data_IF_231591284912
#
_entry.id   IF_231591284912
#
_cell.length_a   1.000
_cell.length_b   1.000
_cell.length_c   1.000
_cell.angle_alpha   90.00
_cell.angle_beta   90.00
_cell.angle_gamma   90.00
#
_symmetry.space_group_name_H-M   'P 1'
#
loop_
_entity.id
_entity.type
_entity.pdbx_description
1 polymer ?
2 non-polymer ?
3 non-polymer ?
4 water ?
#
# COMPACT_ATOMS: atom_id res chain seq x y z
N UNK A 9 41.01 -6.11 10.83
CA UNK A 9 40.77 -4.74 11.26
C UNK A 9 39.97 -3.94 10.23
N UNK A 10 38.97 -3.22 10.71
CA UNK A 10 38.27 -2.20 9.92
C UNK A 10 38.10 -0.97 10.80
N UNK A 11 38.43 0.19 10.26
CA UNK A 11 38.36 1.42 11.04
C UNK A 11 37.03 2.14 10.89
N UNK A 12 36.12 1.63 10.06
CA UNK A 12 34.85 2.30 9.81
C UNK A 12 34.12 2.58 11.11
N UNK A 13 33.93 1.55 11.94
CA UNK A 13 33.18 1.72 13.19
C UNK A 13 33.79 2.82 14.05
N UNK A 14 35.11 2.78 14.23
CA UNK A 14 35.77 3.78 15.08
C UNK A 14 35.64 5.18 14.51
N UNK A 15 35.84 5.34 13.19
CA UNK A 15 35.72 6.66 12.58
C UNK A 15 34.29 7.19 12.75
N UNK A 16 33.30 6.35 12.46
CA UNK A 16 31.91 6.78 12.59
C UNK A 16 31.58 7.08 14.04
N UNK A 17 32.03 6.22 14.96
CA UNK A 17 31.79 6.47 16.38
C UNK A 17 32.35 7.82 16.80
N UNK A 18 33.60 8.10 16.42
CA UNK A 18 34.25 9.36 16.81
C UNK A 18 33.56 10.56 16.21
N UNK A 19 33.24 10.50 14.92
CA UNK A 19 32.57 11.61 14.25
C UNK A 19 31.22 11.90 14.89
N UNK A 20 30.49 10.86 15.25
CA UNK A 20 29.18 11.07 15.85
C UNK A 20 29.28 11.72 17.23
N UNK A 21 30.25 11.29 18.04
CA UNK A 21 30.49 12.00 19.29
C UNK A 21 30.91 13.44 19.04
N UNK A 22 31.64 13.68 17.94
CA UNK A 22 32.18 14.98 17.59
C UNK A 22 31.25 15.80 16.70
N UNK A 23 30.00 15.35 16.52
CA UNK A 23 29.17 15.88 15.44
C UNK A 23 28.82 17.35 15.62
N UNK A 24 28.75 17.83 16.86
CA UNK A 24 28.45 19.24 17.05
C UNK A 24 29.60 20.15 16.65
N UNK A 25 30.76 19.60 16.27
CA UNK A 25 31.95 20.40 15.99
C UNK A 25 32.29 20.49 14.50
N UNK A 26 31.43 19.94 13.64
CA UNK A 26 31.62 20.06 12.20
C UNK A 26 30.26 20.07 11.52
N UNK A 27 30.25 20.50 10.27
CA UNK A 27 29.04 20.58 9.47
C UNK A 27 29.29 19.89 8.13
N UNK A 28 28.27 19.91 7.27
CA UNK A 28 28.44 19.36 5.93
C UNK A 28 29.52 20.10 5.15
N UNK A 29 29.66 21.41 5.38
CA UNK A 29 30.62 22.21 4.62
C UNK A 29 32.04 21.80 4.96
N UNK A 30 32.42 21.89 6.24
CA UNK A 30 33.79 21.70 6.68
C UNK A 30 34.06 20.29 7.22
N UNK A 31 33.25 19.32 6.83
CA UNK A 31 33.51 17.95 7.26
C UNK A 31 34.83 17.45 6.66
N UNK A 32 35.74 16.92 7.47
CA UNK A 32 36.96 16.35 6.90
C UNK A 32 36.63 15.14 6.04
N UNK A 33 37.38 14.98 4.94
CA UNK A 33 36.99 14.02 3.92
C UNK A 33 37.08 12.58 4.40
N UNK A 34 37.85 12.30 5.45
CA UNK A 34 37.90 10.91 5.92
C UNK A 34 36.57 10.50 6.56
N UNK A 35 35.99 11.38 7.37
CA UNK A 35 34.66 11.11 7.92
C UNK A 35 33.66 10.95 6.78
N UNK A 36 33.71 11.87 5.81
CA UNK A 36 32.81 11.82 4.66
C UNK A 36 32.96 10.50 3.91
N UNK A 37 34.20 10.04 3.71
CA UNK A 37 34.42 8.78 3.00
C UNK A 37 33.93 7.59 3.82
N UNK A 38 34.15 7.61 5.14
CA UNK A 38 33.67 6.52 5.98
C UNK A 38 32.15 6.41 5.94
N UNK A 39 31.46 7.55 6.01
CA UNK A 39 30.00 7.53 5.96
C UNK A 39 29.53 6.93 4.63
N UNK A 40 30.15 7.36 3.52
CA UNK A 40 29.78 6.84 2.20
C UNK A 40 29.94 5.33 2.15
N UNK A 41 31.08 4.82 2.63
CA UNK A 41 31.31 3.38 2.59
C UNK A 41 30.31 2.62 3.45
N UNK A 42 29.95 3.18 4.61
CA UNK A 42 28.90 2.56 5.41
C UNK A 42 27.58 2.50 4.65
N UNK A 43 27.22 3.60 3.98
CA UNK A 43 25.98 3.61 3.20
C UNK A 43 26.06 2.60 2.05
N UNK A 44 27.20 2.53 1.37
CA UNK A 44 27.35 1.56 0.29
C UNK A 44 27.24 0.14 0.80
N UNK A 45 27.76 -0.14 2.00
CA UNK A 45 27.68 -1.49 2.55
C UNK A 45 26.27 -1.84 3.01
N UNK A 46 25.54 -0.87 3.56
CA UNK A 46 24.11 -1.09 3.81
C UNK A 46 23.37 -1.33 2.50
N UNK A 47 23.77 -0.65 1.42
CA UNK A 47 23.03 -0.75 0.17
C UNK A 47 23.24 -2.11 -0.52
N UNK A 48 24.44 -2.68 -0.44
CA UNK A 48 24.65 -3.97 -1.08
C UNK A 48 24.50 -5.15 -0.11
N UNK A 49 24.07 -4.88 1.12
CA UNK A 49 23.81 -5.93 2.09
C UNK A 49 25.03 -6.51 2.80
N UNK A 50 26.23 -6.00 2.52
CA UNK A 50 27.39 -6.48 3.26
C UNK A 50 27.45 -5.91 4.67
N UNK A 51 26.70 -4.85 4.95
CA UNK A 51 26.49 -4.39 6.31
C UNK A 51 25.00 -4.33 6.55
N UNK A 52 24.60 -4.50 7.82
CA UNK A 52 23.18 -4.39 8.13
C UNK A 52 23.03 -3.87 9.56
N UNK A 53 21.98 -3.08 9.77
CA UNK A 53 21.82 -2.37 11.04
C UNK A 53 21.62 -3.34 12.19
N UNK A 54 20.92 -4.44 11.94
CA UNK A 54 20.74 -5.46 12.97
C UNK A 54 20.86 -6.82 12.31
N UNK A 55 21.37 -7.78 13.07
CA UNK A 55 21.49 -9.14 12.56
C UNK A 55 21.39 -10.12 13.70
N UNK A 56 21.03 -11.35 13.37
CA UNK A 56 20.86 -12.39 14.36
C UNK A 56 22.19 -13.12 14.52
N UNK A 57 22.74 -13.08 15.73
CA UNK A 57 24.01 -13.73 16.03
C UNK A 57 23.80 -14.63 17.23
N UNK A 58 24.12 -15.91 17.08
CA UNK A 58 23.94 -16.90 18.15
C UNK A 58 22.52 -16.88 18.71
N UNK A 59 21.55 -16.76 17.82
CA UNK A 59 20.14 -16.87 18.18
C UNK A 59 19.50 -15.58 18.65
N UNK A 60 20.27 -14.51 18.80
CA UNK A 60 19.75 -13.25 19.30
C UNK A 60 19.99 -12.15 18.30
N UNK A 61 18.99 -11.27 18.17
CA UNK A 61 19.13 -10.11 17.31
C UNK A 61 19.99 -9.05 18.00
N UNK A 62 20.97 -8.54 17.29
CA UNK A 62 21.92 -7.56 17.82
C UNK A 62 21.87 -6.33 16.92
N UNK A 63 21.89 -5.17 17.52
CA UNK A 63 21.88 -3.92 16.78
C UNK A 63 23.32 -3.41 16.69
N UNK A 64 23.67 -2.83 15.55
CA UNK A 64 25.00 -2.24 15.36
C UNK A 64 24.83 -0.73 15.44
N UNK A 65 25.11 -0.13 16.60
CA UNK A 65 24.74 1.27 16.77
C UNK A 65 25.50 2.17 15.80
N UNK A 66 26.74 1.81 15.44
CA UNK A 66 27.52 2.68 14.57
C UNK A 66 26.95 2.77 13.16
N UNK A 67 26.16 1.79 12.72
CA UNK A 67 25.51 1.90 11.42
C UNK A 67 24.31 2.84 11.47
N UNK A 68 23.60 2.87 12.60
CA UNK A 68 22.60 3.92 12.80
C UNK A 68 23.25 5.29 12.80
N UNK A 69 24.42 5.40 13.44
CA UNK A 69 25.13 6.67 13.46
C UNK A 69 25.60 7.07 12.07
N UNK A 70 26.01 6.08 11.26
CA UNK A 70 26.35 6.38 9.87
C UNK A 70 25.14 6.92 9.10
N UNK A 71 23.98 6.29 9.25
CA UNK A 71 22.78 6.80 8.59
C UNK A 71 22.50 8.24 9.02
N UNK A 72 22.59 8.51 10.33
CA UNK A 72 22.34 9.86 10.83
C UNK A 72 23.37 10.85 10.30
N UNK A 73 24.63 10.43 10.22
CA UNK A 73 25.64 11.32 9.69
C UNK A 73 25.41 11.60 8.21
N UNK A 74 24.87 10.61 7.48
CA UNK A 74 24.63 10.86 6.06
C UNK A 74 23.56 11.93 5.88
N UNK A 75 22.61 12.06 6.81
CA UNK A 75 21.67 13.17 6.75
C UNK A 75 22.38 14.49 7.05
N UNK A 76 23.24 14.51 8.07
CA UNK A 76 23.93 15.73 8.45
C UNK A 76 24.86 16.21 7.33
N UNK A 77 25.47 15.30 6.61
CA UNK A 77 26.55 15.62 5.70
C UNK A 77 26.10 15.88 4.27
N UNK A 78 24.81 15.77 3.97
CA UNK A 78 24.30 15.99 2.62
C UNK A 78 23.13 16.96 2.64
N UNK A 79 23.17 17.95 1.76
CA UNK A 79 22.09 18.91 1.64
C UNK A 79 21.00 18.37 0.72
N UNK A 80 19.81 18.95 0.85
CA UNK A 80 18.75 18.63 -0.07
C UNK A 80 19.13 19.11 -1.47
N UNK A 81 18.75 18.33 -2.48
CA UNK A 81 19.01 18.68 -3.86
C UNK A 81 17.79 18.33 -4.69
N UNK A 82 17.59 18.99 -5.83
CA UNK A 82 16.51 18.57 -6.72
C UNK A 82 16.70 17.13 -7.17
N UNK A 83 15.62 16.38 -7.11
CA UNK A 83 15.58 15.02 -7.65
C UNK A 83 14.48 15.00 -8.69
N UNK A 84 14.79 14.50 -9.87
CA UNK A 84 13.83 14.45 -10.97
C UNK A 84 13.33 13.02 -11.18
N UNK A 85 12.24 12.93 -11.97
CA UNK A 85 11.66 11.63 -12.24
C UNK A 85 12.62 10.70 -12.96
N UNK A 86 13.54 11.24 -13.77
CA UNK A 86 14.56 10.42 -14.42
C UNK A 86 15.42 9.66 -13.41
N UNK A 87 15.46 10.10 -12.16
CA UNK A 87 16.24 9.39 -11.15
C UNK A 87 15.48 8.21 -10.56
N UNK A 88 14.23 8.01 -10.93
CA UNK A 88 13.49 6.82 -10.56
C UNK A 88 13.62 5.80 -11.69
N UNK A 89 14.05 4.59 -11.35
CA UNK A 89 14.16 3.50 -12.31
C UNK A 89 13.47 2.26 -11.76
N UNK A 90 12.89 1.48 -12.66
CA UNK A 90 12.12 0.31 -12.27
C UNK A 90 12.56 -0.86 -13.12
N UNK A 91 11.99 -2.03 -12.84
CA UNK A 91 12.47 -3.25 -13.51
C UNK A 91 11.41 -4.32 -13.29
N UNK A 92 10.70 -4.69 -14.36
CA UNK A 92 9.53 -5.53 -14.20
C UNK A 92 9.17 -6.07 -15.57
N UNK A 93 8.29 -7.07 -15.57
CA UNK A 93 7.91 -7.78 -16.78
C UNK A 93 6.52 -7.43 -17.29
N UNK A 94 5.80 -6.56 -16.60
CA UNK A 94 4.46 -6.11 -17.01
C UNK A 94 4.55 -4.63 -17.33
N UNK A 95 4.16 -4.26 -18.55
CA UNK A 95 4.10 -2.86 -18.95
C UNK A 95 3.03 -2.10 -18.18
N UNK A 96 3.22 -0.79 -18.03
CA UNK A 96 2.18 0.04 -17.46
C UNK A 96 1.18 0.40 -18.56
N UNK A 97 -0.05 0.71 -18.14
CA UNK A 97 -1.14 0.74 -19.11
C UNK A 97 -1.00 1.91 -20.08
N UNK A 98 -0.56 3.08 -19.59
CA UNK A 98 -0.70 4.30 -20.37
C UNK A 98 0.57 4.75 -21.09
N UNK A 99 1.68 4.00 -20.98
CA UNK A 99 2.89 4.45 -21.66
C UNK A 99 2.62 4.61 -23.15
N UNK A 100 3.06 5.73 -23.70
CA UNK A 100 2.75 6.01 -25.09
C UNK A 100 1.28 6.11 -25.47
N UNK A 101 0.39 6.39 -24.52
CA UNK A 101 -0.96 6.81 -24.88
C UNK A 101 -0.91 8.26 -25.34
N UNK A 102 -1.56 8.56 -26.47
CA UNK A 102 -1.64 9.96 -26.90
C UNK A 102 -2.74 10.69 -26.14
N UNK A 103 -2.75 12.01 -26.32
CA UNK A 103 -3.86 12.81 -25.76
C UNK A 103 -5.19 12.34 -26.33
N UNK A 104 -5.22 11.98 -27.62
CA UNK A 104 -6.45 11.50 -28.24
C UNK A 104 -6.91 10.19 -27.60
N UNK A 105 -5.98 9.28 -27.32
CA UNK A 105 -6.34 8.04 -26.66
C UNK A 105 -6.87 8.30 -25.25
N UNK A 106 -6.21 9.21 -24.52
CA UNK A 106 -6.68 9.54 -23.17
C UNK A 106 -8.08 10.11 -23.21
N UNK A 107 -8.31 11.08 -24.11
CA UNK A 107 -9.63 11.69 -24.22
C UNK A 107 -10.68 10.68 -24.64
N UNK A 108 -10.35 9.79 -25.58
CA UNK A 108 -11.32 8.78 -26.01
C UNK A 108 -11.67 7.81 -24.89
N UNK A 109 -10.71 7.45 -24.03
CA UNK A 109 -11.01 6.50 -22.97
C UNK A 109 -11.82 7.11 -21.82
N UNK A 110 -11.76 8.43 -21.62
CA UNK A 110 -12.56 9.11 -20.61
C UNK A 110 -12.16 8.85 -19.17
N UNK A 111 -10.91 8.46 -18.92
CA UNK A 111 -10.42 8.11 -17.59
C UNK A 111 -9.46 9.20 -17.15
N UNK A 112 -9.65 9.74 -15.93
CA UNK A 112 -8.69 10.66 -15.36
C UNK A 112 -7.65 9.87 -14.59
N UNK A 113 -6.38 10.11 -14.90
CA UNK A 113 -5.25 9.43 -14.26
C UNK A 113 -4.46 10.50 -13.53
N UNK A 114 -4.70 10.62 -12.22
CA UNK A 114 -4.11 11.70 -11.42
C UNK A 114 -2.70 11.28 -11.00
N UNK A 115 -1.66 12.06 -11.32
CA UNK A 115 -0.29 11.64 -10.98
C UNK A 115 -0.12 11.55 -9.47
N UNK A 116 0.56 10.51 -8.97
CA UNK A 116 1.26 9.49 -9.75
C UNK A 116 0.53 8.13 -9.91
N UNK A 117 -0.77 8.12 -10.22
CA UNK A 117 -1.50 6.86 -10.39
C UNK A 117 -0.92 6.00 -11.50
N UNK A 118 -0.90 4.69 -11.27
CA UNK A 118 -0.42 3.73 -12.26
C UNK A 118 -1.41 2.58 -12.35
N UNK A 119 -1.68 2.15 -13.58
CA UNK A 119 -2.40 0.90 -13.84
C UNK A 119 -1.51 0.01 -14.69
N UNK A 120 -1.61 -1.30 -14.47
CA UNK A 120 -0.88 -2.23 -15.33
C UNK A 120 -1.63 -2.47 -16.64
N UNK A 121 -0.86 -2.70 -17.70
CA UNK A 121 -1.45 -3.17 -18.95
C UNK A 121 -2.16 -4.50 -18.72
N UNK A 122 -3.33 -4.66 -19.36
CA UNK A 122 -4.18 -5.82 -19.11
C UNK A 122 -5.22 -5.59 -18.04
N UNK A 123 -5.46 -4.34 -17.68
CA UNK A 123 -6.57 -3.94 -16.83
C UNK A 123 -7.39 -2.90 -17.59
N UNK A 124 -8.66 -2.77 -17.20
CA UNK A 124 -9.58 -1.91 -17.93
C UNK A 124 -10.23 -0.89 -17.00
N UNK A 125 -10.34 0.36 -17.47
CA UNK A 125 -11.09 1.38 -16.78
C UNK A 125 -12.08 2.02 -17.75
N UNK A 126 -13.36 2.02 -17.37
CA UNK A 126 -14.41 2.54 -18.22
C UNK A 126 -14.43 4.08 -18.19
N UNK A 127 -15.24 4.66 -19.06
CA UNK A 127 -15.41 6.10 -19.12
C UNK A 127 -15.87 6.65 -17.77
N UNK A 128 -15.41 7.87 -17.47
CA UNK A 128 -15.73 8.62 -16.25
C UNK A 128 -15.16 7.99 -14.98
N UNK A 129 -14.21 7.08 -15.10
CA UNK A 129 -13.47 6.64 -13.93
C UNK A 129 -12.43 7.69 -13.58
N UNK A 130 -12.24 7.90 -12.28
CA UNK A 130 -11.19 8.78 -11.77
C UNK A 130 -10.25 7.92 -10.94
N UNK A 131 -9.00 7.83 -11.38
CA UNK A 131 -7.94 7.20 -10.61
C UNK A 131 -7.17 8.34 -9.91
N UNK A 132 -7.47 8.56 -8.63
CA UNK A 132 -6.57 9.33 -7.78
C UNK A 132 -5.25 8.55 -7.70
N UNK A 133 -4.18 9.09 -7.09
CA UNK A 133 -2.96 8.26 -6.98
C UNK A 133 -3.31 6.94 -6.32
N UNK A 134 -3.04 5.84 -7.01
CA UNK A 134 -3.61 4.53 -6.69
C UNK A 134 -2.98 3.52 -7.63
N UNK A 135 -3.34 2.25 -7.44
CA UNK A 135 -2.79 1.19 -8.28
C UNK A 135 -3.91 0.27 -8.76
N UNK A 136 -3.87 -0.08 -10.04
CA UNK A 136 -4.81 -1.05 -10.61
C UNK A 136 -3.98 -2.15 -11.25
N UNK A 137 -4.06 -3.35 -10.70
CA UNK A 137 -3.23 -4.47 -11.12
C UNK A 137 -3.84 -5.15 -12.36
N UNK A 138 -3.07 -6.06 -12.94
CA UNK A 138 -3.46 -6.70 -14.20
C UNK A 138 -4.72 -7.54 -14.01
N UNK A 139 -5.58 -7.54 -15.02
CA UNK A 139 -6.79 -8.34 -14.98
C UNK A 139 -7.99 -7.67 -14.33
N UNK A 140 -7.79 -6.54 -13.65
CA UNK A 140 -8.90 -5.83 -13.01
C UNK A 140 -9.74 -5.06 -14.04
N UNK A 141 -11.01 -4.86 -13.69
CA UNK A 141 -11.99 -4.16 -14.52
C UNK A 141 -12.72 -3.16 -13.64
N UNK A 142 -12.64 -1.88 -13.99
CA UNK A 142 -13.27 -0.82 -13.21
C UNK A 142 -14.32 -0.16 -14.10
N UNK A 143 -15.58 -0.30 -13.72
CA UNK A 143 -16.70 0.11 -14.57
C UNK A 143 -17.00 1.61 -14.44
N UNK A 144 -17.98 2.08 -15.22
CA UNK A 144 -18.18 3.51 -15.46
C UNK A 144 -18.45 4.31 -14.20
N UNK A 145 -17.87 5.51 -14.16
CA UNK A 145 -18.21 6.46 -13.12
C UNK A 145 -17.60 6.16 -11.77
N UNK A 146 -16.65 5.24 -11.69
CA UNK A 146 -16.15 4.80 -10.40
C UNK A 146 -14.94 5.64 -9.98
N UNK A 147 -14.85 5.92 -8.70
CA UNK A 147 -13.79 6.73 -8.13
C UNK A 147 -12.86 5.82 -7.34
N UNK A 148 -11.58 5.86 -7.66
CA UNK A 148 -10.57 5.11 -6.95
C UNK A 148 -9.71 6.14 -6.23
N UNK A 149 -9.88 6.27 -4.92
CA UNK A 149 -9.29 7.37 -4.15
C UNK A 149 -7.82 7.09 -3.84
N UNK A 150 -7.19 8.03 -3.13
CA UNK A 150 -5.74 8.08 -3.02
C UNK A 150 -5.20 6.90 -2.19
N UNK A 151 -4.17 6.25 -2.72
CA UNK A 151 -3.53 5.05 -2.16
C UNK A 151 -4.51 3.88 -2.01
N UNK A 152 -5.57 3.85 -2.81
CA UNK A 152 -6.35 2.64 -2.94
C UNK A 152 -5.67 1.68 -3.90
N UNK A 153 -6.09 0.41 -3.86
CA UNK A 153 -5.54 -0.65 -4.69
C UNK A 153 -6.68 -1.49 -5.24
N UNK A 154 -6.73 -1.65 -6.56
CA UNK A 154 -7.64 -2.60 -7.19
C UNK A 154 -6.79 -3.79 -7.60
N UNK A 155 -6.90 -4.89 -6.85
CA UNK A 155 -6.00 -6.02 -7.04
C UNK A 155 -6.32 -6.83 -8.30
N UNK A 156 -5.44 -7.80 -8.57
CA UNK A 156 -5.51 -8.57 -9.80
C UNK A 156 -6.86 -9.25 -9.96
N UNK A 157 -7.44 -9.11 -11.16
CA UNK A 157 -8.70 -9.69 -11.60
C UNK A 157 -9.94 -9.15 -10.88
N UNK A 158 -9.80 -8.20 -9.96
CA UNK A 158 -10.97 -7.69 -9.25
C UNK A 158 -11.94 -7.02 -10.22
N UNK A 159 -13.24 -7.12 -9.91
CA UNK A 159 -14.29 -6.54 -10.72
C UNK A 159 -14.97 -5.47 -9.89
N UNK A 160 -14.78 -4.21 -10.29
CA UNK A 160 -15.41 -3.06 -9.62
C UNK A 160 -16.56 -2.59 -10.49
N UNK A 161 -17.74 -2.48 -9.91
CA UNK A 161 -18.93 -2.12 -10.67
C UNK A 161 -18.99 -0.64 -11.01
N UNK A 162 -20.16 -0.25 -11.54
CA UNK A 162 -20.44 1.13 -11.92
C UNK A 162 -20.76 1.99 -10.71
N UNK A 163 -20.32 3.25 -10.75
CA UNK A 163 -20.67 4.26 -9.74
C UNK A 163 -20.31 3.77 -8.35
N UNK A 164 -19.13 3.18 -8.24
CA UNK A 164 -18.57 2.72 -6.98
C UNK A 164 -17.61 3.78 -6.49
N UNK A 165 -17.55 3.95 -5.17
CA UNK A 165 -16.58 4.85 -4.54
C UNK A 165 -15.65 4.00 -3.70
N UNK A 166 -14.40 3.86 -4.15
CA UNK A 166 -13.35 3.25 -3.33
C UNK A 166 -12.61 4.39 -2.64
N UNK A 167 -12.80 4.53 -1.33
CA UNK A 167 -12.24 5.67 -0.62
C UNK A 167 -10.73 5.49 -0.42
N UNK A 168 -10.13 6.49 0.21
CA UNK A 168 -8.67 6.50 0.34
C UNK A 168 -8.15 5.28 1.09
N UNK A 169 -7.05 4.73 0.59
CA UNK A 169 -6.44 3.60 1.26
C UNK A 169 -7.21 2.30 1.22
N UNK A 170 -8.27 2.19 0.42
CA UNK A 170 -9.04 0.96 0.32
C UNK A 170 -8.26 -0.07 -0.49
N UNK A 171 -8.19 -1.30 0.04
CA UNK A 171 -7.57 -2.39 -0.72
C UNK A 171 -8.61 -3.40 -1.18
N UNK A 172 -8.70 -3.63 -2.49
CA UNK A 172 -9.52 -4.70 -3.05
C UNK A 172 -8.56 -5.81 -3.45
N UNK A 173 -8.61 -6.92 -2.73
CA UNK A 173 -7.56 -7.94 -2.85
C UNK A 173 -7.61 -8.67 -4.18
N UNK A 174 -6.43 -9.02 -4.67
CA UNK A 174 -6.33 -9.73 -5.91
C UNK A 174 -6.62 -11.22 -5.75
N UNK A 175 -7.03 -11.85 -6.85
CA UNK A 175 -7.32 -13.28 -6.88
C UNK A 175 -6.88 -13.76 -8.26
N UNK A 176 -5.81 -14.54 -8.30
CA UNK A 176 -5.47 -15.32 -9.49
C UNK A 176 -5.70 -16.79 -9.18
N UNK A 177 -4.92 -17.37 -8.25
CA UNK A 177 -5.12 -18.73 -7.77
C UNK A 177 -6.06 -18.72 -6.55
N UNK A 178 -6.85 -19.79 -6.35
CA UNK A 178 -7.00 -20.89 -7.30
C UNK A 178 -7.79 -20.46 -8.54
N UNK A 179 -7.55 -21.12 -9.67
CA UNK A 179 -8.13 -20.68 -10.93
C UNK A 179 -9.66 -20.64 -10.88
N UNK A 180 -10.29 -21.53 -10.12
CA UNK A 180 -11.74 -21.61 -10.15
C UNK A 180 -12.42 -20.57 -9.25
N UNK A 181 -11.67 -19.90 -8.38
CA UNK A 181 -12.28 -18.98 -7.45
C UNK A 181 -12.68 -17.68 -8.15
N UNK A 182 -13.85 -17.17 -7.81
CA UNK A 182 -14.23 -15.83 -8.26
C UNK A 182 -13.25 -14.79 -7.72
N UNK A 183 -12.92 -13.77 -8.50
CA UNK A 183 -12.13 -12.67 -7.94
C UNK A 183 -12.97 -11.88 -6.94
N UNK A 184 -12.30 -10.98 -6.22
CA UNK A 184 -13.01 -10.05 -5.36
C UNK A 184 -13.92 -9.16 -6.19
N UNK A 185 -15.17 -8.99 -5.75
CA UNK A 185 -16.15 -8.30 -6.58
C UNK A 185 -16.86 -7.22 -5.76
N UNK A 186 -16.84 -5.99 -6.26
CA UNK A 186 -17.63 -4.88 -5.72
C UNK A 186 -18.71 -4.56 -6.76
N UNK A 187 -19.97 -4.82 -6.43
CA UNK A 187 -21.04 -4.58 -7.40
C UNK A 187 -21.37 -3.09 -7.51
N UNK A 188 -22.29 -2.78 -8.43
CA UNK A 188 -22.66 -1.39 -8.72
C UNK A 188 -23.11 -0.65 -7.47
N UNK A 189 -22.78 0.65 -7.43
CA UNK A 189 -23.34 1.61 -6.49
C UNK A 189 -22.89 1.38 -5.05
N UNK A 190 -21.75 0.74 -4.83
CA UNK A 190 -21.27 0.54 -3.48
C UNK A 190 -20.35 1.67 -3.05
N UNK A 191 -20.42 1.98 -1.76
CA UNK A 191 -19.47 2.88 -1.13
C UNK A 191 -18.57 2.05 -0.22
N UNK A 192 -17.26 2.15 -0.41
CA UNK A 192 -16.28 1.48 0.46
C UNK A 192 -15.47 2.58 1.14
N UNK A 193 -15.56 2.65 2.47
CA UNK A 193 -14.99 3.74 3.22
C UNK A 193 -13.51 3.57 3.47
N UNK A 194 -12.88 4.64 3.94
CA UNK A 194 -11.43 4.75 3.94
C UNK A 194 -10.75 3.62 4.70
N UNK A 195 -9.62 3.16 4.16
CA UNK A 195 -8.76 2.17 4.82
C UNK A 195 -9.52 0.88 5.13
N UNK A 196 -10.51 0.55 4.31
CA UNK A 196 -11.18 -0.73 4.42
C UNK A 196 -10.53 -1.71 3.43
N UNK A 197 -10.75 -3.00 3.66
CA UNK A 197 -10.07 -4.05 2.92
C UNK A 197 -11.09 -5.13 2.57
N UNK A 198 -11.29 -5.39 1.28
CA UNK A 198 -12.16 -6.46 0.81
C UNK A 198 -11.29 -7.39 -0.02
N UNK A 199 -11.11 -8.63 0.44
CA UNK A 199 -10.07 -9.51 -0.10
C UNK A 199 -10.62 -10.92 -0.31
N UNK A 200 -9.78 -11.75 -0.94
CA UNK A 200 -9.97 -13.21 -1.00
C UNK A 200 -11.27 -13.61 -1.69
N UNK A 201 -11.69 -12.84 -2.70
CA UNK A 201 -12.84 -13.28 -3.45
C UNK A 201 -14.17 -13.00 -2.79
N UNK A 202 -14.17 -12.21 -1.71
CA UNK A 202 -15.41 -11.71 -1.14
C UNK A 202 -16.16 -10.90 -2.20
N UNK A 203 -17.48 -10.97 -2.17
CA UNK A 203 -18.31 -10.12 -3.00
C UNK A 203 -19.10 -9.19 -2.10
N UNK A 204 -19.06 -7.91 -2.41
CA UNK A 204 -19.93 -6.91 -1.81
C UNK A 204 -21.07 -6.64 -2.78
N UNK A 205 -22.29 -7.03 -2.43
CA UNK A 205 -23.37 -6.91 -3.40
C UNK A 205 -23.87 -5.47 -3.51
N UNK A 206 -24.67 -5.24 -4.54
CA UNK A 206 -25.03 -3.92 -5.04
C UNK A 206 -25.61 -3.02 -3.95
N UNK A 207 -25.20 -1.75 -3.97
CA UNK A 207 -25.85 -0.74 -3.16
C UNK A 207 -25.48 -0.77 -1.69
N UNK A 208 -24.40 -1.44 -1.35
CA UNK A 208 -23.98 -1.54 0.03
C UNK A 208 -23.11 -0.34 0.40
N UNK A 209 -23.10 -0.03 1.69
CA UNK A 209 -22.28 1.03 2.26
C UNK A 209 -21.40 0.37 3.30
N UNK A 210 -20.11 0.30 3.00
CA UNK A 210 -19.10 -0.25 3.89
C UNK A 210 -18.36 0.94 4.51
N UNK A 211 -18.41 1.07 5.83
CA UNK A 211 -17.78 2.22 6.48
C UNK A 211 -16.26 2.09 6.42
N UNK A 212 -15.58 3.11 6.94
CA UNK A 212 -14.14 2.99 7.05
C UNK A 212 -13.79 1.93 8.10
N UNK A 213 -12.59 1.36 7.96
CA UNK A 213 -12.10 0.43 8.96
C UNK A 213 -12.72 -0.95 8.92
N UNK A 214 -13.30 -1.35 7.79
CA UNK A 214 -13.94 -2.65 7.67
C UNK A 214 -13.02 -3.59 6.92
N UNK A 215 -12.68 -4.72 7.53
CA UNK A 215 -11.86 -5.77 6.91
C UNK A 215 -12.71 -7.01 6.70
N UNK A 216 -12.79 -7.50 5.46
CA UNK A 216 -13.57 -8.69 5.15
C UNK A 216 -12.78 -9.56 4.20
N UNK A 217 -12.35 -10.73 4.67
CA UNK A 217 -11.88 -11.81 3.83
C UNK A 217 -12.76 -13.02 4.05
N UNK A 218 -12.35 -14.21 3.59
CA UNK A 218 -13.19 -15.38 3.73
C UNK A 218 -13.37 -15.81 5.18
N UNK A 219 -12.51 -15.35 6.09
CA UNK A 219 -12.62 -15.77 7.48
C UNK A 219 -13.35 -14.75 8.36
N UNK A 220 -13.76 -13.61 7.81
CA UNK A 220 -14.40 -12.59 8.64
C UNK A 220 -15.87 -12.92 8.86
N UNK A 221 -16.29 -12.96 10.11
CA UNK A 221 -17.70 -13.05 10.41
C UNK A 221 -18.39 -11.73 10.07
N UNK A 222 -19.44 -11.83 9.28
CA UNK A 222 -20.29 -10.70 8.93
C UNK A 222 -21.58 -10.94 9.71
N UNK A 223 -21.75 -10.18 10.78
CA UNK A 223 -22.80 -10.42 11.76
C UNK A 223 -23.97 -9.51 11.46
N UNK A 224 -25.12 -10.11 11.14
CA UNK A 224 -26.37 -9.37 10.96
C UNK A 224 -26.97 -9.24 12.34
N UNK A 225 -26.86 -8.05 12.93
CA UNK A 225 -27.31 -7.87 14.30
C UNK A 225 -28.81 -7.99 14.45
N UNK A 226 -29.57 -7.82 13.37
CA UNK A 226 -31.02 -7.94 13.45
C UNK A 226 -31.47 -9.40 13.46
N UNK A 227 -30.87 -10.25 12.62
CA UNK A 227 -31.28 -11.64 12.56
C UNK A 227 -30.44 -12.54 13.45
N UNK A 228 -29.21 -12.14 13.77
CA UNK A 228 -28.27 -12.97 14.47
C UNK A 228 -27.46 -13.89 13.59
N UNK A 229 -27.72 -13.90 12.29
CA UNK A 229 -27.02 -14.81 11.40
C UNK A 229 -25.60 -14.30 11.12
N UNK A 230 -24.66 -15.23 11.09
CA UNK A 230 -23.29 -14.94 10.74
C UNK A 230 -23.07 -15.41 9.31
N UNK A 231 -22.73 -14.48 8.43
CA UNK A 231 -22.45 -14.77 7.03
C UNK A 231 -20.95 -14.74 6.80
N UNK A 232 -20.54 -15.40 5.72
CA UNK A 232 -19.16 -15.38 5.28
C UNK A 232 -19.10 -15.12 3.79
N UNK A 233 -18.11 -14.35 3.36
CA UNK A 233 -17.74 -14.25 1.96
C UNK A 233 -18.60 -13.34 1.11
N UNK A 234 -19.68 -12.79 1.65
CA UNK A 234 -20.66 -12.08 0.84
C UNK A 234 -21.40 -11.07 1.71
N UNK A 235 -21.41 -9.82 1.29
CA UNK A 235 -22.18 -8.76 1.95
C UNK A 235 -23.49 -8.62 1.19
N UNK A 236 -24.65 -8.91 1.80
CA UNK A 236 -25.91 -8.85 1.05
C UNK A 236 -26.19 -7.44 0.56
N UNK A 237 -26.95 -7.36 -0.55
CA UNK A 237 -27.20 -6.08 -1.21
C UNK A 237 -27.85 -5.10 -0.24
N UNK A 238 -27.41 -3.85 -0.30
CA UNK A 238 -28.01 -2.81 0.51
C UNK A 238 -27.60 -2.79 1.97
N UNK A 239 -26.57 -3.55 2.34
CA UNK A 239 -26.09 -3.60 3.72
C UNK A 239 -25.31 -2.35 4.08
N UNK A 240 -25.50 -1.88 5.32
CA UNK A 240 -24.61 -0.91 5.94
C UNK A 240 -23.76 -1.68 6.93
N UNK A 241 -22.44 -1.65 6.73
CA UNK A 241 -21.50 -2.46 7.50
C UNK A 241 -20.49 -1.55 8.20
N UNK A 242 -20.25 -1.80 9.49
CA UNK A 242 -19.27 -1.06 10.28
C UNK A 242 -18.40 -2.05 11.04
N UNK A 243 -17.23 -1.61 11.51
CA UNK A 243 -16.38 -2.53 12.29
C UNK A 243 -16.96 -2.76 13.67
N UNK A 244 -16.82 -3.98 14.14
CA UNK A 244 -17.22 -4.29 15.49
C UNK A 244 -16.43 -5.47 16.03
N UNK A 245 -16.98 -6.11 17.06
CA UNK A 245 -16.38 -7.29 17.67
C UNK A 245 -17.52 -8.21 18.11
N UNK A 246 -17.22 -9.50 18.23
CA UNK A 246 -18.13 -10.47 18.82
C UNK A 246 -17.50 -11.08 20.06
N UNK A 247 -18.26 -11.30 21.13
CA UNK A 247 -17.66 -11.75 22.39
C UNK A 247 -17.36 -13.24 22.38
N UNK A 248 -16.31 -13.61 23.10
CA UNK A 248 -16.04 -15.02 23.32
C UNK A 248 -17.03 -15.60 24.32
N UNK A 249 -17.17 -16.93 24.29
CA UNK A 249 -18.09 -17.57 25.20
C UNK A 249 -17.69 -17.36 26.65
N UNK A 250 -16.39 -17.27 26.93
CA UNK A 250 -15.97 -17.05 28.32
C UNK A 250 -16.01 -15.58 28.71
N UNK A 251 -16.24 -14.68 27.75
CA UNK A 251 -16.29 -13.26 28.03
C UNK A 251 -14.95 -12.61 28.32
N UNK A 252 -13.83 -13.31 28.13
CA UNK A 252 -12.53 -12.74 28.46
C UNK A 252 -11.95 -11.90 27.34
N UNK A 253 -12.45 -12.04 26.12
CA UNK A 253 -11.99 -11.27 24.98
C UNK A 253 -13.10 -11.25 23.94
N UNK A 254 -12.88 -10.47 22.89
CA UNK A 254 -13.76 -10.47 21.74
C UNK A 254 -12.89 -10.42 20.49
N UNK A 255 -13.46 -10.82 19.36
CA UNK A 255 -12.74 -10.88 18.11
C UNK A 255 -13.39 -9.95 17.09
N UNK A 256 -12.57 -9.43 16.19
CA UNK A 256 -13.07 -8.52 15.18
C UNK A 256 -14.17 -9.16 14.35
N UNK A 257 -15.18 -8.36 14.01
CA UNK A 257 -16.24 -8.81 13.12
C UNK A 257 -16.78 -7.60 12.36
N UNK A 258 -17.30 -7.85 11.17
CA UNK A 258 -18.01 -6.84 10.42
C UNK A 258 -19.50 -6.92 10.77
N UNK A 259 -20.07 -5.80 11.18
CA UNK A 259 -21.42 -5.75 11.71
C UNK A 259 -22.32 -5.08 10.69
N UNK A 260 -23.34 -5.81 10.22
CA UNK A 260 -24.39 -5.22 9.41
C UNK A 260 -25.35 -4.52 10.38
N UNK A 261 -25.36 -3.18 10.35
CA UNK A 261 -26.15 -2.43 11.31
C UNK A 261 -27.49 -1.96 10.76
N UNK A 262 -27.63 -1.90 9.43
CA UNK A 262 -28.96 -1.72 8.85
C UNK A 262 -28.90 -2.13 7.39
N UNK A 263 -30.09 -2.31 6.83
CA UNK A 263 -30.27 -2.65 5.43
C UNK A 263 -30.96 -1.48 4.75
N UNK A 264 -30.28 -0.82 3.83
CA UNK A 264 -30.84 0.33 3.13
C UNK A 264 -31.13 -0.01 1.67
X LIG B 1 -10.39 -9.80 9.40
X LIG B 1 -10.29 -11.16 10.09
X LIG B 1 -11.27 -12.04 9.47
X LIG B 1 -8.90 -11.76 9.90
X LIG B 1 -10.59 -11.00 11.59
X LIG B 1 -10.69 -12.31 12.35
X LIG B 1 -11.60 -13.17 11.70
X LIG B 1 -11.16 -12.04 13.78
X LIG C 1 11.99 12.04 -18.13
#
# INVERSE_FOLDING_TARGET
MAHHHHHHMSQLSTIIEQAFEDRANFTAADCPSEIRQAVEEAIAGLDNGTLRVAEKINGEWVVHQWLKKAVLLSFKLNDNKPIESCDLRFYDKVETKFSGWTEEQFKAAGVRVVPPAVARRGSFQAKNVVLMPSYVNIGAYVDEGTMVDTWATVGSCAQIGKNVHLSGGVGIGGVLEPLQANPTIIEDNCFIGARSEIVEGVIVEEGSVISMGVYIGQSTRIYDRETGEIHYGRVPAGSVVVPGNLPSADGKYSLYAAIIVKKVDAQTRAKTSLNDLLRAD
MRD C1 C2 O2 CM C3 C4 O4 C5
CA CA
#
